data_IF_952567379689
#
_entry.id   IF_952567379689
#
_cell.length_a   1.000
_cell.length_b   1.000
_cell.length_c   1.000
_cell.angle_alpha   90.00
_cell.angle_beta   90.00
_cell.angle_gamma   90.00
#
_symmetry.space_group_name_H-M   'P 1'
#
loop_
_entity.id
_entity.type
_entity.pdbx_description
1 polymer ?
#
# COMPACT_ATOMS: atom_id res chain seq x y z
N UNK A 1 -31.97 46.40 -9.02
CA UNK A 1 -31.77 44.85 -10.25
C UNK A 1 -30.66 45.35 -11.32
N UNK A 2 -29.60 45.30 -11.40
CA UNK A 2 -28.54 46.13 -12.34
C UNK A 2 -28.72 44.49 -13.48
N UNK A 3 -29.01 45.06 -15.12
CA UNK A 3 -29.07 44.01 -15.92
C UNK A 3 -27.32 44.12 -16.49
N UNK A 4 -26.81 42.71 -16.16
CA UNK A 4 -25.42 42.81 -16.87
C UNK A 4 -25.50 42.77 -18.62
N UNK A 5 -25.32 43.74 -19.20
CA UNK A 5 -25.56 43.82 -20.71
C UNK A 5 -24.49 42.64 -21.24
N UNK A 6 -25.13 41.45 -22.17
CA UNK A 6 -25.08 40.17 -22.50
C UNK A 6 -23.67 40.95 -23.50
N UNK A 7 -23.50 41.73 -23.91
CA UNK A 7 -22.57 42.19 -24.91
C UNK A 7 -21.42 42.48 -23.96
N UNK A 8 -21.21 42.73 -22.77
CA UNK A 8 -19.99 42.76 -22.13
C UNK A 8 -19.35 41.39 -21.57
N UNK A 9 -20.46 40.82 -21.39
CA UNK A 9 -19.52 38.78 -21.21
C UNK A 9 -19.30 38.25 -22.42
N UNK A 10 -19.81 38.52 -24.12
CA UNK A 10 -19.25 38.30 -25.62
C UNK A 10 -18.15 38.73 -25.63
N UNK A 11 -17.69 40.10 -24.84
CA UNK A 11 -16.79 40.66 -25.02
C UNK A 11 -14.86 40.21 -24.47
N UNK A 12 -15.32 39.20 -22.97
CA UNK A 12 -14.45 38.64 -22.72
C UNK A 12 -13.97 37.24 -23.31
N UNK A 13 -14.76 36.83 -24.35
CA UNK A 13 -14.43 35.61 -24.98
C UNK A 13 -13.27 36.12 -25.93
N UNK A 14 -12.32 34.75 -26.10
CA UNK A 14 -11.43 34.79 -26.72
C UNK A 14 -11.43 34.97 -28.42
N UNK A 15 -11.16 35.92 -29.39
CA UNK A 15 -11.53 36.32 -30.65
C UNK A 15 -11.50 34.83 -31.56
N UNK A 16 -10.81 33.75 -31.32
CA UNK A 16 -10.57 32.64 -31.87
C UNK A 16 -11.60 31.93 -31.30
N UNK A 17 -12.18 31.63 -30.51
CA UNK A 17 -13.53 31.22 -29.76
C UNK A 17 -14.83 31.65 -30.24
N UNK A 18 -14.83 32.90 -30.78
CA UNK A 18 -15.99 33.39 -31.42
C UNK A 18 -16.53 33.09 -32.60
N UNK A 19 -15.31 32.56 -33.28
CA UNK A 19 -16.01 32.34 -34.31
C UNK A 19 -16.69 30.83 -35.03
N UNK A 20 -15.71 29.75 -33.61
CA UNK A 20 -16.94 28.73 -33.27
C UNK A 20 -18.27 28.96 -32.75
N UNK A 21 -18.71 29.68 -32.01
CA UNK A 21 -19.91 30.29 -31.46
C UNK A 21 -20.60 30.46 -32.46
N UNK A 22 -20.50 31.31 -33.58
CA UNK A 22 -21.60 31.82 -34.25
C UNK A 22 -21.83 30.28 -35.04
N UNK A 23 -20.92 29.19 -35.54
CA UNK A 23 -20.36 28.63 -36.92
C UNK A 23 -21.64 27.45 -36.20
N UNK A 24 -21.36 27.18 -34.67
CA UNK A 24 -22.46 26.14 -33.91
C UNK A 24 -23.57 26.97 -34.05
N UNK A 25 -24.18 27.55 -33.47
CA UNK A 25 -25.50 28.72 -33.51
C UNK A 25 -26.39 28.37 -34.61
N UNK A 26 -25.33 28.53 -36.07
CA UNK A 26 -26.14 28.10 -37.31
C UNK A 26 -26.26 26.60 -37.71
N UNK A 27 -25.50 25.48 -37.41
CA UNK A 27 -25.88 24.33 -37.29
C UNK A 27 -26.20 23.95 -36.39
N UNK A 28 -26.48 24.53 -35.49
CA UNK A 28 -28.16 24.59 -34.59
C UNK A 28 -29.18 24.38 -34.74
N UNK A 29 -29.47 25.66 -35.43
CA UNK A 29 -30.75 26.31 -35.70
C UNK A 29 -30.94 25.37 -37.28
N UNK A 30 -29.80 25.23 -37.54
CA UNK A 30 -30.39 24.24 -39.25
C UNK A 30 -30.67 22.75 -38.27
N UNK A 31 -30.54 22.14 -37.37
CA UNK A 31 -30.92 20.62 -36.99
C UNK A 31 -31.74 21.24 -35.98
N UNK A 32 -31.92 22.10 -35.40
CA UNK A 32 -33.03 22.12 -34.42
C UNK A 32 -34.41 23.10 -34.98
N UNK A 33 -34.32 23.95 -35.50
CA UNK A 33 -34.96 24.80 -35.91
C UNK A 33 -34.48 25.92 -35.30
N UNK A 34 -34.68 27.26 -35.28
CA UNK A 34 -35.04 28.86 -34.50
C UNK A 34 -35.78 28.77 -33.38
N UNK A 35 -34.64 29.28 -32.20
CA UNK A 35 -35.29 29.33 -31.10
C UNK A 35 -36.44 30.51 -31.08
N UNK A 36 -37.35 29.99 -30.43
CA UNK A 36 -39.28 30.75 -30.04
C UNK A 36 -38.67 31.87 -29.02
N UNK A 37 -38.98 32.92 -29.70
CA UNK A 37 -39.24 34.60 -28.51
C UNK A 37 -39.40 33.66 -27.17
N UNK A 38 -38.55 33.88 -26.31
CA UNK A 38 -38.57 34.18 -24.75
C UNK A 38 -37.97 32.56 -24.72
N UNK A 39 -37.98 31.88 -25.10
CA UNK A 39 -37.13 30.78 -24.64
C UNK A 39 -36.17 29.46 -25.12
N UNK A 40 -34.88 29.75 -24.25
CA UNK A 40 -33.37 29.88 -24.59
C UNK A 40 -33.35 28.15 -24.02
N UNK A 41 -32.68 27.55 -25.00
CA UNK A 41 -32.69 26.30 -25.08
C UNK A 41 -31.68 25.89 -23.89
N UNK A 42 -31.42 25.48 -22.87
CA UNK A 42 -30.56 24.73 -22.10
C UNK A 42 -29.87 23.27 -22.35
N UNK A 43 -28.63 23.36 -23.40
CA UNK A 43 -28.13 21.86 -23.56
C UNK A 43 -27.17 22.02 -22.54
N UNK A 44 -27.15 20.82 -21.97
CA UNK A 44 -25.65 20.54 -21.29
C UNK A 44 -25.44 20.91 -20.16
N UNK A 45 -26.26 21.97 -19.72
CA UNK A 45 -26.06 22.38 -18.40
C UNK A 45 -26.50 21.19 -17.88
N UNK A 46 -26.16 20.89 -16.61
CA UNK A 46 -26.61 19.72 -15.51
C UNK A 46 -27.05 20.68 -14.71
N UNK A 47 -27.53 20.75 -13.79
CA UNK A 47 -28.19 21.00 -12.51
C UNK A 47 -26.83 21.49 -11.59
N UNK A 48 -26.64 22.42 -11.13
CA UNK A 48 -25.36 23.59 -10.58
C UNK A 48 -25.35 22.55 -9.46
N UNK A 49 -26.62 21.98 -8.67
CA UNK A 49 -26.76 20.68 -7.56
C UNK A 49 -25.53 20.06 -7.86
N UNK A 50 -26.13 18.92 -9.05
CA UNK A 50 -25.82 18.18 -9.34
C UNK A 50 -23.92 17.96 -9.72
N UNK A 51 -23.51 19.33 -10.32
CA UNK A 51 -22.07 19.32 -10.12
C UNK A 51 -21.36 19.61 -8.89
N UNK A 52 -21.73 20.30 -7.59
CA UNK A 52 -21.48 20.15 -6.84
C UNK A 52 -21.44 18.99 -5.97
N UNK A 53 -22.72 18.27 -5.92
CA UNK A 53 -22.64 16.96 -5.45
C UNK A 53 -21.32 15.84 -5.85
N UNK A 54 -21.41 15.81 -7.07
CA UNK A 54 -20.23 15.09 -7.75
C UNK A 54 -19.05 15.53 -7.13
N UNK A 55 -18.21 17.16 -7.08
CA UNK A 55 -17.34 17.64 -6.74
C UNK A 55 -17.15 16.94 -5.40
N UNK A 56 -17.80 17.45 -4.22
CA UNK A 56 -17.74 16.74 -2.99
C UNK A 56 -17.66 15.21 -2.87
N UNK A 57 -18.43 14.74 -3.47
CA UNK A 57 -17.94 12.85 -3.65
C UNK A 57 -16.77 12.25 -3.83
N UNK A 58 -16.01 13.59 -4.83
CA UNK A 58 -14.94 13.53 -5.64
C UNK A 58 -13.73 13.37 -4.25
N UNK A 59 -13.70 14.69 -3.98
CA UNK A 59 -13.43 15.07 -2.58
C UNK A 59 -13.34 14.22 -1.96
N UNK A 60 -14.31 13.77 -1.30
CA UNK A 60 -14.08 12.26 0.00
C UNK A 60 -13.76 11.22 -0.53
N UNK A 61 -13.97 11.15 -1.85
CA UNK A 61 -12.72 10.06 -2.39
C UNK A 61 -11.75 9.90 -2.14
N UNK A 62 -11.31 11.06 -2.40
CA UNK A 62 -9.61 11.79 -2.69
C UNK A 62 -9.17 11.94 -1.00
N UNK A 63 -9.94 12.51 -0.37
CA UNK A 63 -9.55 12.29 1.19
C UNK A 63 -9.22 10.97 1.48
N UNK A 64 -10.63 10.12 1.60
CA UNK A 64 -10.17 8.52 2.22
C UNK A 64 -8.80 8.06 1.39
N UNK A 65 -8.66 8.38 -0.09
CA UNK A 65 -7.60 7.46 -0.45
C UNK A 65 -6.05 8.02 0.62
N UNK A 66 -6.23 9.07 0.46
CA UNK A 66 -4.84 9.67 1.25
C UNK A 66 -4.50 9.00 2.57
N UNK A 67 -5.66 8.86 3.37
CA UNK A 67 -6.05 8.36 4.17
C UNK A 67 -5.70 6.87 4.13
N UNK A 68 -5.65 6.35 2.95
CA UNK A 68 -5.69 4.73 3.17
C UNK A 68 -3.97 4.03 2.93
N UNK A 69 -3.93 5.41 2.18
CA UNK A 69 -2.29 5.52 1.66
C UNK A 69 -1.45 5.69 2.78
N UNK A 70 -1.92 6.50 3.92
CA UNK A 70 -1.27 6.83 4.76
C UNK A 70 -0.90 5.91 5.90
N UNK A 71 -2.46 4.62 6.08
CA UNK A 71 -2.19 3.73 6.90
C UNK A 71 -0.93 2.49 6.13
N UNK A 72 -0.71 2.26 4.66
CA UNK A 72 -0.50 1.43 4.30
C UNK A 72 0.77 1.57 4.38
N UNK A 73 1.59 2.82 4.13
CA UNK A 73 2.79 3.06 4.30
C UNK A 73 3.70 3.02 6.14
N UNK A 74 2.22 3.29 6.76
CA UNK A 74 2.38 2.77 8.20
C UNK A 74 3.15 1.18 8.48
N UNK A 75 1.81 0.76 7.54
CA UNK A 75 2.12 -1.17 8.07
C UNK A 75 3.42 -1.51 7.52
N UNK A 76 3.51 -1.13 5.83
CA UNK A 76 5.27 -1.28 5.44
C UNK A 76 6.03 -1.35 6.62
N UNK A 77 6.34 0.19 7.29
CA UNK A 77 7.15 0.73 8.00
C UNK A 77 7.36 -0.23 9.16
N UNK A 78 5.90 -0.68 9.90
CA UNK A 78 5.94 -1.57 10.90
C UNK A 78 6.38 -3.12 10.39
N UNK A 79 6.13 -3.68 9.10
CA UNK A 79 6.55 -5.11 8.47
C UNK A 79 8.10 -4.85 8.02
N UNK A 80 8.58 -3.85 8.23
CA UNK A 80 9.91 -3.71 7.27
C UNK A 80 11.04 -3.72 9.19
N UNK A 81 10.53 -3.00 9.94
CA UNK A 81 10.83 -3.06 11.49
C UNK A 81 10.72 -4.77 11.68
N UNK A 82 9.40 -5.66 11.99
CA UNK A 82 9.44 -6.91 12.30
C UNK A 82 10.18 -7.77 11.53
N UNK A 83 10.48 -7.41 10.37
CA UNK A 83 11.49 -8.32 9.59
C UNK A 83 12.35 -8.17 10.47
N UNK A 84 13.24 -6.91 10.16
CA UNK A 84 14.69 -6.66 10.83
C UNK A 84 14.45 -7.18 12.69
N UNK A 85 13.68 -7.17 13.43
CA UNK A 85 13.84 -7.89 14.78
C UNK A 85 13.99 -9.36 14.59
N UNK A 86 12.99 -9.84 13.61
CA UNK A 86 12.98 -11.38 13.35
C UNK A 86 14.10 -12.03 12.55
N UNK A 87 15.02 -10.88 11.52
CA UNK A 87 16.46 -11.44 11.11
C UNK A 87 17.56 -11.35 12.35
N UNK A 88 17.28 -10.75 13.50
CA UNK A 88 17.99 -10.43 14.28
C UNK A 88 17.89 -11.39 15.40
N UNK A 89 16.85 -11.97 15.89
CA UNK A 89 16.34 -13.03 16.30
C UNK A 89 16.86 -14.53 15.93
N UNK A 90 16.65 -14.87 14.36
CA UNK A 90 17.30 -15.89 13.84
C UNK A 90 18.85 -16.01 13.64
N UNK A 91 19.06 -14.49 13.61
CA UNK A 91 20.65 -14.58 13.96
C UNK A 91 21.82 -14.79 15.19
N UNK A 92 20.66 -14.43 16.20
CA UNK A 92 21.67 -14.58 17.44
C UNK A 92 21.34 -16.14 18.22
N UNK A 93 20.03 -16.78 17.33
CA UNK A 93 19.52 -18.01 17.68
C UNK A 93 20.40 -19.01 17.03
N UNK A 94 20.70 -18.73 15.90
CA UNK A 94 21.67 -19.82 14.93
C UNK A 94 23.20 -19.64 16.16
N UNK A 95 23.54 -18.17 16.22
CA UNK A 95 24.94 -17.99 16.87
C UNK A 95 24.86 -19.12 18.34
N UNK A 96 23.67 -18.84 18.91
CA UNK A 96 23.68 -20.09 20.02
C UNK A 96 23.67 -20.88 19.81
N UNK A 97 22.89 -21.70 18.74
CA UNK A 97 22.73 -23.40 18.70
C UNK A 97 24.23 -23.76 17.78
N UNK A 98 24.96 -22.99 17.33
CA UNK A 98 26.16 -23.24 16.63
C UNK A 98 27.08 -23.30 17.87
N UNK A 99 27.26 -22.58 18.86
CA UNK A 99 27.97 -22.14 20.21
C UNK A 99 27.84 -23.73 21.18
N UNK A 100 26.23 -24.00 21.01
CA UNK A 100 25.99 -25.32 22.06
C UNK A 100 26.21 -26.75 21.41
N UNK A 101 26.13 -26.63 19.70
CA UNK A 101 26.69 -27.80 19.06
C UNK A 101 28.55 -28.05 18.83
N UNK A 102 29.01 -27.17 19.13
CA UNK A 102 30.62 -27.11 19.27
C UNK A 102 30.82 -27.74 20.66
N UNK A 103 30.15 -27.12 21.87
CA UNK A 103 30.44 -27.21 23.68
C UNK A 103 30.05 -28.95 23.42
N UNK A 104 28.86 -29.97 22.90
CA UNK A 104 28.36 -30.67 22.69
C UNK A 104 29.48 -31.52 22.35
N UNK A 105 30.05 -31.20 21.03
CA UNK A 105 31.17 -32.00 20.16
C UNK A 105 32.69 -32.27 21.12
N UNK A 106 32.77 -30.82 21.52
CA UNK A 106 33.91 -30.66 22.56
C UNK A 106 33.90 -31.84 24.07
N UNK A 107 32.39 -31.62 24.29
CA UNK A 107 32.50 -32.95 25.40
C UNK A 107 32.23 -34.43 25.01
N UNK A 108 32.27 -34.49 23.40
CA UNK A 108 31.96 -35.94 23.36
C UNK A 108 32.95 -36.49 22.86
N UNK A 109 34.23 -35.39 22.37
CA UNK A 109 35.71 -35.66 22.06
C UNK A 109 36.45 -35.71 23.72
N UNK A 110 35.92 -35.40 24.49
CA UNK A 110 36.56 -35.55 25.59
C UNK A 110 36.18 -36.93 26.17
N UNK A 111 34.97 -37.14 26.37
CA UNK A 111 34.35 -38.69 26.64
C UNK A 111 35.07 -39.91 25.81
N UNK A 112 35.43 -39.22 24.38
CA UNK A 112 35.79 -40.35 23.15
C UNK A 112 37.47 -40.76 23.92
N UNK A 113 38.00 -39.51 24.34
CA UNK A 113 39.69 -39.45 24.82
C UNK A 113 39.74 -39.92 26.13
N UNK A 114 39.10 -39.71 27.08
CA UNK A 114 38.95 -41.00 28.11
C UNK A 114 38.51 -42.15 28.50
N UNK A 115 37.47 -42.84 27.39
CA UNK A 115 37.10 -44.00 26.94
C UNK A 115 38.24 -44.67 25.94
N UNK A 116 39.13 -44.49 25.43
CA UNK A 116 40.38 -45.11 24.78
C UNK A 116 41.44 -44.93 26.47
N UNK A 117 41.49 -44.07 26.67
CA UNK A 117 42.55 -43.94 28.10
C UNK A 117 42.18 -45.39 29.50
N UNK A 118 40.43 -45.39 29.32
CA UNK A 118 40.18 -46.36 29.88
C UNK A 118 40.37 -47.80 29.58
N UNK A 119 40.18 -47.90 28.36
CA UNK A 119 40.49 -49.00 27.73
C UNK A 119 41.62 -49.42 27.52
N UNK A 120 42.67 -48.92 27.74
CA UNK A 120 43.84 -48.66 27.75
C UNK A 120 44.91 -49.13 28.91
N UNK A 121 44.19 -48.36 29.94
CA UNK A 121 44.66 -48.93 31.31
C UNK A 121 44.19 -49.74 31.62
N UNK A 122 42.86 -51.09 31.38
CA UNK A 122 42.75 -52.30 31.20
C UNK A 122 41.33 -52.14 32.51
N UNK A 123 40.53 -50.62 32.30
CA UNK A 123 39.63 -50.31 33.49
C UNK A 123 38.10 -51.06 32.88
N UNK A 124 37.01 -51.76 33.17
CA UNK A 124 35.88 -52.23 33.30
C UNK A 124 35.05 -51.21 32.29
N UNK A 125 34.91 -50.74 31.27
CA UNK A 125 33.97 -49.75 30.63
C UNK A 125 32.87 -50.41 30.76
N UNK A 126 31.68 -49.03 31.71
CA UNK A 126 30.04 -49.24 32.15
C UNK A 126 29.32 -49.39 30.69
N UNK A 127 28.92 -50.34 30.95
CA UNK A 127 27.54 -50.67 29.88
C UNK A 127 27.16 -49.79 30.00
N UNK A 128 25.80 -49.05 28.50
CA UNK A 128 25.19 -47.82 28.60
C UNK A 128 23.79 -48.86 29.15
N UNK A 129 23.38 -48.29 30.55
CA UNK A 129 22.57 -48.57 30.90
C UNK A 129 21.08 -48.15 30.75
N UNK A 130 20.49 -48.22 29.77
CA UNK A 130 19.56 -47.57 29.07
C UNK A 130 18.35 -47.41 29.91
N UNK A 131 18.54 -46.04 30.67
CA UNK A 131 17.36 -44.87 30.89
C UNK A 131 16.33 -44.42 29.62
N UNK A 132 14.83 -45.42 29.94
CA UNK A 132 13.84 -44.59 28.74
C UNK A 132 13.80 -43.35 29.15
N UNK A 133 13.89 -42.38 28.14
CA UNK A 133 13.85 -41.07 28.07
C UNK A 133 12.58 -41.32 27.37
N UNK A 134 11.31 -40.73 27.57
CA UNK A 134 9.60 -41.27 27.37
C UNK A 134 9.51 -39.57 26.57
N UNK A 135 8.94 -39.12 25.56
CA UNK A 135 9.12 -37.86 24.87
C UNK A 135 8.37 -37.29 25.45
N UNK A 136 8.60 -36.40 25.87
CA UNK A 136 7.53 -35.22 26.52
C UNK A 136 6.87 -34.71 24.65
#
# INVERSE_FOLDING_TARGET
MERLDIDELVSQIPKSCRQSLFAIDEVFTQVMGPERPGRVRTYGLRPLEEIQAMQCQLNDQLSRHKDMEAKHLEIEAQQAQMEKQMSQIQHIFKAKFDAQQRQFEAQQRQLEVLFVQMQAMGMPIPKPTGRNISPL
#
